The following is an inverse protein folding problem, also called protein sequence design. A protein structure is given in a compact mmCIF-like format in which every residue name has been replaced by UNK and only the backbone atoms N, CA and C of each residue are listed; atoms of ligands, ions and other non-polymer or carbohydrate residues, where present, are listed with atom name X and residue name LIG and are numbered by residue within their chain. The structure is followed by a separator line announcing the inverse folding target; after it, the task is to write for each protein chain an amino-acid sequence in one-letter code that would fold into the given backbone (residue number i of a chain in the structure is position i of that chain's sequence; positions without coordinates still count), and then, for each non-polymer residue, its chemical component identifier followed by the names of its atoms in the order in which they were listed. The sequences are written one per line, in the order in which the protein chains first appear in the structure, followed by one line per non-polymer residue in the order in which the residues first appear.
data_IF_332208559245
#
_entry.id   IF_332208559245
#
_cell.length_a   1.000
_cell.length_b   1.000
_cell.length_c   1.000
_cell.angle_alpha   90.00
_cell.angle_beta   90.00
_cell.angle_gamma   90.00
#
_symmetry.space_group_name_H-M   'P 1'
#
loop_
_entity.id
_entity.type
_entity.pdbx_description
1 polymer ?
#
# COMPACT_ATOMS: atom_id res chain seq x y z
N UNK A 1 -47.68 34.09 26.82
CA UNK A 1 -46.95 34.80 27.62
C UNK A 1 -45.41 33.08 27.01
N UNK A 2 -44.32 33.14 26.33
CA UNK A 2 -43.06 31.65 26.62
C UNK A 2 -43.61 30.17 26.84
N UNK A 3 -43.24 29.71 25.40
CA UNK A 3 -42.47 28.11 25.98
C UNK A 3 -41.26 28.36 25.84
N UNK A 4 -40.64 27.94 27.15
CA UNK A 4 -39.75 27.46 27.51
C UNK A 4 -39.52 25.74 26.56
N UNK A 5 -38.11 25.31 26.21
CA UNK A 5 -37.37 25.92 25.67
C UNK A 5 -35.79 25.05 26.16
N UNK A 6 -36.26 23.50 25.27
CA UNK A 6 -34.98 22.53 25.52
C UNK A 6 -34.04 22.90 23.65
N UNK A 7 -33.24 23.48 24.22
CA UNK A 7 -31.82 23.30 23.39
C UNK A 7 -30.59 22.45 24.06
N UNK A 8 -30.94 20.91 23.84
CA UNK A 8 -29.99 20.06 23.98
C UNK A 8 -28.64 20.29 22.61
N UNK A 9 -27.49 21.81 23.62
CA UNK A 9 -26.57 21.25 22.33
C UNK A 9 -25.93 20.34 23.04
N UNK A 10 -25.94 19.25 22.39
CA UNK A 10 -25.09 17.76 22.01
C UNK A 10 -23.67 18.83 21.36
N UNK A 11 -22.77 19.39 21.32
CA UNK A 11 -21.77 19.33 20.86
C UNK A 11 -20.97 18.01 20.29
N UNK A 12 -21.20 17.27 19.61
CA UNK A 12 -20.90 16.47 18.74
C UNK A 12 -19.13 16.75 19.00
N UNK A 13 -18.75 16.16 20.07
CA UNK A 13 -16.89 15.79 19.53
C UNK A 13 -16.36 15.68 18.71
N UNK A 14 -16.42 16.39 17.28
CA UNK A 14 -15.70 15.73 16.26
C UNK A 14 -14.43 15.54 16.40
N UNK A 15 -13.73 14.14 17.22
CA UNK A 15 -12.84 14.17 17.58
C UNK A 15 -12.21 13.71 15.85
N UNK A 16 -11.48 14.85 15.80
CA UNK A 16 -10.27 14.57 14.71
C UNK A 16 -9.29 13.05 14.64
N UNK A 17 -10.11 11.88 14.35
CA UNK A 17 -9.69 10.44 14.29
C UNK A 17 -8.53 10.90 13.55
N UNK A 18 -6.75 11.36 14.63
CA UNK A 18 -6.00 11.05 13.94
C UNK A 18 -5.46 9.94 13.20
N UNK A 19 -5.80 9.09 11.96
CA UNK A 19 -5.50 8.15 12.17
C UNK A 19 -3.89 8.18 11.98
N UNK A 20 -3.74 6.74 12.73
CA UNK A 20 -2.22 6.31 13.33
C UNK A 20 -1.43 5.90 12.55
N UNK A 21 -0.10 6.91 12.64
CA UNK A 21 0.92 6.59 11.73
C UNK A 21 1.09 4.94 11.69
N UNK A 22 1.32 4.58 10.26
CA UNK A 22 1.75 3.32 10.07
C UNK A 22 3.01 2.67 10.99
N UNK A 23 3.42 1.76 11.27
CA UNK A 23 4.34 1.27 12.02
C UNK A 23 5.52 1.14 10.65
N UNK A 24 6.69 0.90 11.13
CA UNK A 24 7.43 1.11 10.13
C UNK A 24 8.02 -0.36 9.78
N UNK A 25 7.30 -2.02 10.47
CA UNK A 25 6.98 -2.69 9.28
C UNK A 25 5.72 -2.61 8.03
N UNK A 26 4.87 -1.70 8.44
CA UNK A 26 4.07 -1.70 7.35
C UNK A 26 4.34 -0.98 6.26
N UNK A 27 4.93 0.35 6.74
CA UNK A 27 5.70 1.04 6.09
C UNK A 27 6.67 0.48 4.64
N UNK A 28 7.37 -0.28 5.40
CA UNK A 28 8.41 -1.29 4.30
C UNK A 28 7.93 -2.38 3.41
N UNK A 29 6.84 -3.07 4.30
CA UNK A 29 5.63 -3.81 3.41
C UNK A 29 5.30 -3.48 2.54
N UNK A 30 4.83 -2.43 2.45
CA UNK A 30 4.31 -1.32 1.05
C UNK A 30 5.50 -1.21 0.24
N UNK A 31 6.30 -0.80 0.89
CA UNK A 31 7.34 -0.39 -0.40
C UNK A 31 7.63 -1.57 -0.95
N UNK A 32 8.20 -2.66 -0.32
CA UNK A 32 8.61 -4.25 -1.17
C UNK A 32 7.29 -4.48 -1.84
N UNK A 33 6.05 -4.60 -1.34
CA UNK A 33 4.96 -5.26 -2.14
C UNK A 33 4.83 -4.77 -3.95
N UNK A 34 4.88 -3.22 -3.41
CA UNK A 34 4.32 -2.52 -4.72
C UNK A 34 5.40 -2.07 -5.29
N UNK A 35 6.62 -2.51 -4.78
CA UNK A 35 8.13 -2.24 -5.75
C UNK A 35 8.06 -2.99 -6.54
N UNK A 36 7.94 -4.84 -6.06
CA UNK A 36 7.89 -5.91 -6.35
C UNK A 36 7.18 -6.00 -7.47
N UNK A 37 5.93 -6.17 -7.70
CA UNK A 37 5.03 -6.19 -8.38
C UNK A 37 5.57 -5.20 -9.90
N UNK A 38 5.34 -3.81 -9.42
CA UNK A 38 6.16 -3.09 -10.23
C UNK A 38 7.31 -3.60 -11.40
N UNK A 39 8.40 -4.27 -10.74
CA UNK A 39 9.46 -5.11 -11.10
C UNK A 39 8.81 -5.92 -12.23
N UNK A 40 7.72 -6.61 -11.82
CA UNK A 40 7.42 -8.51 -12.11
C UNK A 40 6.47 -7.66 -13.25
N UNK A 41 6.01 -6.49 -13.59
CA UNK A 41 5.09 -5.99 -15.06
C UNK A 41 6.04 -5.38 -15.82
N UNK A 42 6.72 -4.70 -15.35
CA UNK A 42 7.99 -4.45 -16.13
C UNK A 42 9.00 -4.91 -17.02
N UNK A 43 9.68 -5.83 -15.76
CA UNK A 43 10.88 -6.40 -16.14
C UNK A 43 10.90 -8.04 -16.69
N UNK A 44 10.98 -8.01 -17.66
CA UNK A 44 10.86 -9.47 -18.27
C UNK A 44 11.41 -11.04 -17.61
N UNK A 45 12.82 -10.65 -17.02
CA UNK A 45 13.27 -11.64 -16.35
C UNK A 45 13.09 -12.17 -14.85
N UNK A 46 12.04 -11.41 -14.52
CA UNK A 46 11.49 -11.71 -13.09
C UNK A 46 9.84 -12.18 -13.05
N UNK A 47 10.30 -13.09 -11.97
CA UNK A 47 8.70 -13.77 -11.90
C UNK A 47 8.16 -13.33 -10.56
N UNK A 48 7.12 -13.07 -9.81
CA UNK A 48 6.06 -13.34 -8.76
C UNK A 48 6.80 -14.49 -7.75
N UNK A 49 7.03 -14.63 -6.42
CA UNK A 49 7.36 -15.72 -6.08
C UNK A 49 5.72 -15.76 -5.50
N UNK A 50 5.13 -17.23 -5.69
CA UNK A 50 3.82 -17.59 -4.74
C UNK A 50 3.47 -17.33 -3.06
N UNK A 51 2.30 -16.78 -3.24
CA UNK A 51 2.20 -16.49 -1.66
C UNK A 51 2.86 -15.54 -0.79
N UNK A 52 3.96 -14.57 -1.71
CA UNK A 52 5.20 -14.15 -0.87
C UNK A 52 4.68 -12.74 -0.12
N UNK A 53 3.64 -12.45 -0.03
CA UNK A 53 2.54 -11.17 -0.07
C UNK A 53 2.10 -11.53 1.47
N UNK A 54 1.58 -12.63 1.29
CA UNK A 54 1.06 -13.19 2.44
C UNK A 54 2.31 -13.92 3.94
N UNK A 55 3.15 -14.48 3.44
CA UNK A 55 4.34 -14.74 3.94
C UNK A 55 5.21 -14.04 4.44
N UNK A 56 5.53 -12.60 3.48
CA UNK A 56 6.26 -11.47 4.11
C UNK A 56 5.37 -10.64 5.07
N UNK A 57 4.17 -10.59 4.95
CA UNK A 57 3.26 -9.76 5.86
C UNK A 57 3.40 -10.39 7.15
N UNK A 58 2.96 -11.66 6.91
CA UNK A 58 3.38 -12.25 8.23
C UNK A 58 4.26 -12.52 9.50
N UNK A 59 5.66 -12.72 8.67
CA UNK A 59 6.65 -12.16 9.53
C UNK A 59 6.82 -11.17 9.41
N UNK A 60 6.43 -9.86 8.97
CA UNK A 60 6.39 -8.75 9.87
C UNK A 60 5.39 -8.38 10.35
N UNK A 61 4.33 -9.03 11.00
CA UNK A 61 3.21 -8.67 11.62
C UNK A 61 2.51 -7.80 10.79
N UNK A 62 2.03 -7.60 9.70
CA UNK A 62 1.62 -7.04 8.78
C UNK A 62 0.45 -7.67 8.98
N UNK A 63 -0.77 -7.18 9.33
CA UNK A 63 -1.91 -7.53 9.41
C UNK A 63 -2.71 -7.56 8.02
N UNK A 64 -4.09 -8.49 8.02
CA UNK A 64 -4.80 -8.24 6.90
C UNK A 64 -5.47 -7.44 6.24
N UNK A 65 -6.04 -6.58 7.24
CA UNK A 65 -6.48 -5.51 6.90
C UNK A 65 -5.46 -4.21 5.95
N UNK A 66 -4.64 -4.12 6.21
CA UNK A 66 -3.31 -3.67 5.73
C UNK A 66 -2.90 -3.79 4.59
N UNK A 67 -2.73 -5.07 4.33
CA UNK A 67 -3.05 -5.84 3.17
C UNK A 67 -3.68 -5.52 2.19
N UNK A 68 -4.87 -5.72 2.20
CA UNK A 68 -5.80 -5.41 1.55
C UNK A 68 -5.85 -3.67 1.33
N UNK A 69 -5.97 -2.93 2.07
CA UNK A 69 -5.78 -1.47 2.14
C UNK A 69 -4.47 -1.43 1.24
N UNK A 70 -3.55 -2.10 1.06
CA UNK A 70 -2.39 -1.64 0.06
C UNK A 70 -2.69 -2.29 -1.20
N UNK A 71 -3.58 -3.08 -1.69
CA UNK A 71 -4.01 -3.89 -2.92
C UNK A 71 -5.37 -2.90 -3.42
N UNK A 72 -5.98 -2.83 -2.60
CA UNK A 72 -6.84 -1.01 -2.54
C UNK A 72 -6.99 -0.20 -3.20
N UNK A 73 -5.64 0.52 -2.28
CA UNK A 73 -5.16 2.10 -2.99
C UNK A 73 -3.71 1.69 -4.28
N UNK A 74 -3.19 0.48 -4.42
CA UNK A 74 -2.83 0.38 -5.81
C UNK A 74 -3.54 -0.07 -7.07
N UNK A 75 -4.40 -0.48 -6.66
CA UNK A 75 -5.57 -0.48 -7.82
C UNK A 75 -6.01 0.75 -8.21
N UNK A 76 -5.96 1.64 -6.95
CA UNK A 76 -6.55 3.10 -7.80
C UNK A 76 -5.28 3.69 -8.32
N UNK A 77 -4.21 3.90 -8.11
CA UNK A 77 -3.02 4.31 -9.26
C UNK A 77 -2.74 3.60 -10.51
N UNK A 78 -3.57 2.67 -10.68
CA UNK A 78 -3.69 1.82 -11.70
C UNK A 78 -4.87 2.96 -12.59
N UNK A 79 -5.16 3.40 -13.69
CA UNK A 79 -5.73 3.54 -14.51
C UNK A 79 -7.00 2.13 -15.03
N UNK A 80 -8.31 2.73 -14.86
CA UNK A 80 -9.34 1.39 -15.12
C UNK A 80 -9.54 0.82 -14.42
N UNK A 81 -8.90 0.20 -13.01
CA UNK A 81 -8.94 -0.45 -12.44
C UNK A 81 -9.84 -0.38 -11.06
N UNK A 82 -11.08 -1.50 -11.31
CA UNK A 82 -12.23 -1.06 -9.94
C UNK A 82 -11.41 -1.53 -8.84
N UNK A 83 -11.30 -0.58 -7.73
CA UNK A 83 -11.47 -0.67 -6.20
C UNK A 83 -12.06 -0.33 -5.33
N UNK A 84 -12.33 -0.78 -4.14
CA UNK A 84 -13.09 -0.99 -3.16
C UNK A 84 -12.58 0.40 -2.23
N UNK A 85 -13.37 1.77 -2.03
CA UNK A 85 -12.86 2.55 -1.51
C UNK A 85 -13.05 2.33 0.27
N UNK A 86 -14.00 1.53 0.56
CA UNK A 86 -14.11 1.22 1.96
C UNK A 86 -13.68 0.85 2.49
N UNK A 87 -11.97 0.34 1.60
CA UNK A 87 -10.46 -0.67 2.39
C UNK A 87 -9.32 0.83 2.02
N UNK A 88 -9.69 1.96 1.60
CA UNK A 88 -8.77 2.95 1.41
C UNK A 88 -7.98 3.24 3.06
N UNK A 89 -7.04 3.03 3.57
CA UNK A 89 -6.44 3.97 4.72
C UNK A 89 -5.51 5.12 4.38
N UNK A 90 -5.68 6.44 4.30
CA UNK A 90 -4.92 7.91 4.36
C UNK A 90 -3.72 7.43 3.86
N UNK A 91 -3.11 6.98 5.31
CA UNK A 91 -1.57 6.92 5.38
C UNK A 91 -0.91 5.84 4.30
N UNK A 92 -2.03 4.71 4.29
CA UNK A 92 -1.55 3.04 3.29
C UNK A 92 -1.31 3.95 1.91
N UNK A 93 -2.85 4.81 1.70
CA UNK A 93 -2.81 5.28 0.18
C UNK A 93 -1.63 6.72 0.12
N UNK A 94 -1.28 7.46 1.03
CA UNK A 94 -0.29 8.28 0.62
C UNK A 94 1.04 7.32 0.88
N UNK A 95 0.74 6.11 1.66
CA UNK A 95 2.16 5.47 1.17
C UNK A 95 2.39 4.94 0.11
N UNK A 96 1.44 4.31 -0.94
CA UNK A 96 1.55 3.94 -1.91
C UNK A 96 1.68 4.99 -3.03
N UNK A 97 1.44 5.90 -2.81
CA UNK A 97 1.29 7.31 -4.09
C UNK A 97 2.98 7.52 -4.25
N UNK A 98 3.18 7.74 -2.54
CA UNK A 98 4.89 7.98 -2.61
C UNK A 98 5.94 7.00 -3.03
N UNK A 99 5.60 5.39 -2.67
CA UNK A 99 6.06 5.10 -3.38
C UNK A 99 6.13 4.86 -4.93
N UNK A 100 5.32 4.75 -5.41
CA UNK A 100 4.65 4.85 -6.90
C UNK A 100 4.90 5.91 -7.36
N UNK A 101 5.47 6.93 -7.34
CA UNK A 101 6.40 8.40 -7.37
C UNK A 101 7.93 8.32 -7.46
N UNK A 102 8.83 6.93 -6.85
CA UNK A 102 9.60 6.89 -6.95
C UNK A 102 10.19 5.65 -7.67
N UNK A 103 9.03 4.66 -8.09
CA UNK A 103 9.10 3.67 -9.05
C UNK A 103 9.08 4.36 -10.77
N UNK A 104 8.11 5.20 -10.58
CA UNK A 104 7.86 6.43 -11.85
C UNK A 104 9.50 6.91 -12.03
N UNK A 105 9.87 7.61 -11.24
CA UNK A 105 11.07 8.16 -11.75
C UNK A 105 12.31 7.12 -11.87
N UNK A 106 12.06 5.55 -11.51
CA UNK A 106 12.82 5.00 -11.65
C UNK A 106 13.03 4.21 -13.28
N UNK A 107 11.42 4.18 -13.67
CA UNK A 107 10.53 3.80 -15.19
C UNK A 107 11.53 4.67 -16.12
N UNK A 108 11.64 6.11 -15.81
CA UNK A 108 11.87 7.20 -16.16
C UNK A 108 13.45 7.37 -16.85
N UNK A 109 13.86 6.86 -15.33
CA UNK A 109 15.78 6.47 -15.91
C UNK A 109 16.07 5.03 -16.44
N UNK A 110 15.30 4.51 -16.82
CA UNK A 110 15.37 3.14 -16.71
C UNK A 110 16.59 2.21 -16.06
N UNK A 111 15.97 2.64 -14.98
CA UNK A 111 16.70 1.23 -13.69
C UNK A 111 15.96 0.84 -13.42
N UNK A 112 15.00 1.12 -13.07
CA UNK A 112 13.42 0.08 -12.55
C UNK A 112 13.77 -1.26 -12.27
N UNK A 113 14.59 -1.90 -13.51
CA UNK A 113 15.13 -3.47 -13.29
C UNK A 113 15.94 -3.64 -12.42
N UNK A 114 17.14 -2.60 -12.07
CA UNK A 114 18.19 -2.80 -11.24
C UNK A 114 17.50 -2.84 -9.51
N UNK A 115 16.56 -3.16 -9.29
CA UNK A 115 15.86 -3.18 -8.28
C UNK A 115 15.39 -4.80 -7.99
N UNK A 116 15.11 -5.58 -9.01
CA UNK A 116 14.79 -7.07 -9.00
C UNK A 116 15.83 -7.50 -8.17
N UNK A 117 17.19 -7.41 -7.99
CA UNK A 117 18.12 -8.71 -7.17
C UNK A 117 17.94 -8.33 -6.16
N UNK A 118 17.69 -6.96 -5.31
CA UNK A 118 16.88 -6.66 -4.21
C UNK A 118 15.53 -7.73 -3.92
N UNK A 119 14.60 -7.55 -4.86
CA UNK A 119 13.54 -8.29 -4.33
C UNK A 119 13.45 -9.62 -4.27
N UNK A 120 14.34 -10.03 -5.26
CA UNK A 120 14.84 -11.72 -5.10
C UNK A 120 15.45 -11.80 -3.82
N UNK A 121 15.97 -11.60 -3.04
CA UNK A 121 16.84 -11.65 -1.84
C UNK A 121 16.17 -11.39 -0.36
N UNK A 122 14.44 -10.75 -1.12
CA UNK A 122 14.02 -10.46 -0.05
C UNK A 122 12.50 -11.60 -0.41
N UNK A 123 12.74 -12.60 -1.13
CA UNK A 123 11.93 -13.61 -1.26
C UNK A 123 10.34 -13.04 -2.49
N UNK A 124 10.49 -11.94 -2.71
CA UNK A 124 9.18 -11.30 -3.27
C UNK A 124 9.51 -11.93 -4.79
N UNK A 125 10.23 -11.88 -5.63
CA UNK A 125 10.67 -12.50 -6.87
C UNK A 125 11.83 -13.70 -7.31
N UNK A 126 11.69 -13.90 -8.22
CA UNK A 126 13.08 -15.14 -8.55
C UNK A 126 13.09 -14.86 -10.24
N UNK A 127 14.09 -15.79 -10.80
CA UNK A 127 14.54 -15.66 -11.92
C UNK A 127 13.85 -15.95 -12.98
N UNK A 128 13.17 -15.88 -14.12
CA UNK A 128 12.51 -17.00 -14.73
C UNK A 128 13.39 -17.68 -15.22
N UNK A 129 14.19 -19.34 -14.78
CA UNK A 129 14.52 -20.38 -15.01
C UNK A 129 15.45 -20.46 -14.60
N UNK A 130 15.78 -20.43 -13.40
CA UNK A 130 16.70 -20.02 -12.23
C UNK A 130 16.57 -21.45 -11.74
#
# INVERSE_FOLDING_TARGET
MKRLGFAVVGLALLGIARAAPLADEEAQFISQEIGSATVYADCPDYEMVPNAAETIGDRMGVGENIRAAVMAAYAQTLDNQPFNRAYLIPEVTRRVNMVMSVLEQRRQQNNLCGLGPAYTKRGWLRLKGG
#
